data_IF_372868290095
#
_entry.id   IF_372868290095
#
_cell.length_a   1.000
_cell.length_b   1.000
_cell.length_c   1.000
_cell.angle_alpha   90.00
_cell.angle_beta   90.00
_cell.angle_gamma   90.00
#
_symmetry.space_group_name_H-M   'P 1'
#
loop_
_entity.id
_entity.type
_entity.pdbx_description
1 polymer ?
#
# COMPACT_ATOMS: atom_id res chain seq x y z
N UNK A 1 -22.61 0.37 -14.25
CA UNK A 1 -23.13 1.20 -12.98
C UNK A 1 -22.20 0.45 -12.09
N UNK A 2 -20.85 1.38 -11.81
CA UNK A 2 -19.91 0.71 -10.50
C UNK A 2 -20.31 1.80 -9.84
N UNK A 3 -20.28 1.69 -8.69
CA UNK A 3 -20.98 1.77 -7.43
C UNK A 3 -19.48 3.29 -6.81
N UNK A 4 -19.78 4.19 -7.43
CA UNK A 4 -18.93 5.23 -6.61
C UNK A 4 -19.11 5.41 -5.34
N UNK A 5 -20.09 5.33 -4.57
CA UNK A 5 -20.34 4.92 -3.16
C UNK A 5 -19.46 3.95 -2.60
N UNK A 6 -19.63 2.90 -3.24
CA UNK A 6 -18.91 1.43 -2.61
C UNK A 6 -17.50 2.06 -2.78
N UNK A 7 -16.73 2.59 -3.47
CA UNK A 7 -15.52 2.59 -3.99
C UNK A 7 -14.91 3.87 -2.86
N UNK A 8 -15.20 5.14 -2.69
CA UNK A 8 -15.13 5.78 -1.81
C UNK A 8 -15.72 4.95 -0.40
N UNK A 9 -16.05 4.18 0.07
CA UNK A 9 -15.95 3.25 1.63
C UNK A 9 -14.98 2.60 0.94
N UNK A 10 -14.63 1.79 0.17
CA UNK A 10 -13.37 0.83 0.16
C UNK A 10 -11.98 2.21 0.85
N UNK A 11 -11.94 2.84 -0.12
CA UNK A 11 -10.52 3.50 0.01
C UNK A 11 -10.30 4.62 1.82
N UNK A 12 -11.44 4.96 2.04
CA UNK A 12 -11.79 5.48 3.37
C UNK A 12 -11.26 4.06 4.01
N UNK A 13 -11.81 2.84 4.02
CA UNK A 13 -11.87 1.65 5.04
C UNK A 13 -10.01 1.22 4.89
N UNK A 14 -9.27 1.33 3.45
CA UNK A 14 -8.20 0.77 3.20
C UNK A 14 -7.47 1.84 3.83
N UNK A 15 -7.11 2.96 3.74
CA UNK A 15 -6.31 4.20 4.62
C UNK A 15 -6.71 4.27 5.63
N UNK A 16 -7.80 4.31 6.38
CA UNK A 16 -7.52 4.12 7.57
C UNK A 16 -7.27 2.91 8.36
N UNK A 17 -7.06 1.86 7.50
CA UNK A 17 -6.29 0.43 7.99
C UNK A 17 -5.02 0.80 7.90
N UNK A 18 -4.00 1.71 6.65
CA UNK A 18 -3.02 1.95 6.45
C UNK A 18 -2.36 2.83 7.74
N UNK A 19 -3.24 3.76 8.31
CA UNK A 19 -3.06 4.91 8.99
C UNK A 19 -2.20 4.08 10.25
N UNK A 20 -3.20 3.17 10.71
CA UNK A 20 -2.92 2.46 12.29
C UNK A 20 -1.88 1.51 11.94
N UNK A 21 -1.47 1.10 10.76
CA UNK A 21 -0.66 -0.21 10.67
C UNK A 21 0.71 0.00 9.78
N UNK A 22 0.76 0.97 9.00
CA UNK A 22 2.14 1.82 8.75
C UNK A 22 2.47 3.05 8.56
N UNK A 23 1.59 4.02 8.91
CA UNK A 23 1.92 5.33 8.54
C UNK A 23 2.71 5.74 10.34
N UNK A 24 2.83 5.65 11.05
CA UNK A 24 3.53 5.76 11.95
C UNK A 24 5.14 5.72 11.94
N UNK A 25 5.32 4.64 10.82
CA UNK A 25 6.82 4.32 10.04
C UNK A 25 7.17 5.16 8.85
N UNK A 26 5.99 4.95 8.15
CA UNK A 26 5.61 5.56 6.35
C UNK A 26 5.09 6.76 6.17
N UNK A 27 5.36 7.84 6.98
CA UNK A 27 4.64 9.32 6.78
C UNK A 27 6.36 10.20 6.62
N UNK A 28 5.98 11.72 6.11
CA UNK A 28 7.50 12.56 5.82
C UNK A 28 7.71 12.40 7.39
N UNK A 29 9.11 12.25 7.15
CA UNK A 29 10.32 12.18 8.13
C UNK A 29 9.88 10.97 9.34
N UNK A 30 8.95 10.16 8.70
CA UNK A 30 9.32 8.48 9.70
C UNK A 30 10.30 7.98 9.72
N UNK A 31 10.44 7.12 10.42
CA UNK A 31 11.54 5.84 10.04
C UNK A 31 11.87 4.95 9.08
N UNK A 32 10.84 4.59 8.59
CA UNK A 32 10.31 3.63 7.29
C UNK A 32 11.59 4.16 6.08
N UNK A 33 11.76 4.67 5.94
CA UNK A 33 12.63 5.22 5.01
C UNK A 33 11.49 5.42 3.30
N UNK A 34 12.24 5.37 1.88
CA UNK A 34 11.33 5.78 0.84
C UNK A 34 10.52 7.12 1.20
N UNK A 35 9.77 6.80 0.24
CA UNK A 35 8.59 8.15 -0.33
C UNK A 35 7.20 7.61 0.10
N UNK A 36 6.69 6.40 0.67
CA UNK A 36 5.39 5.92 0.79
C UNK A 36 4.73 6.97 2.32
N UNK A 37 3.57 7.50 2.52
CA UNK A 37 2.74 8.52 2.62
C UNK A 37 1.62 7.77 3.15
N UNK A 38 1.21 6.62 4.18
CA UNK A 38 0.25 6.35 4.75
C UNK A 38 -0.48 6.52 5.08
N UNK A 39 -0.61 7.79 5.58
CA UNK A 39 -1.52 8.54 6.37
C UNK A 39 -2.86 8.52 5.93
N UNK A 40 -3.98 8.22 6.73
CA UNK A 40 -5.51 8.15 6.29
C UNK A 40 -5.47 9.33 5.18
N UNK A 41 -5.00 10.88 5.77
CA UNK A 41 -5.41 11.76 4.93
C UNK A 41 -4.68 12.07 4.07
N UNK A 42 -3.84 11.58 3.17
CA UNK A 42 -2.76 11.84 1.97
C UNK A 42 -3.70 11.02 1.07
N UNK A 43 -3.65 12.01 0.10
CA UNK A 43 -4.70 11.70 -1.17
C UNK A 43 -3.67 10.62 -1.97
N UNK A 44 -4.06 9.44 -3.24
CA UNK A 44 -3.50 8.68 -3.75
C UNK A 44 -2.39 8.89 -4.31
N UNK A 45 -2.55 10.45 -4.58
CA UNK A 45 -1.42 11.63 -5.32
C UNK A 45 -0.22 11.62 -4.84
N UNK A 46 -0.17 11.95 -3.63
CA UNK A 46 0.99 11.88 -2.54
C UNK A 46 1.28 11.12 -1.83
N UNK A 47 0.95 10.06 -1.65
CA UNK A 47 1.06 8.93 -0.87
C UNK A 47 2.41 8.17 -1.20
N UNK A 48 2.93 8.94 -2.66
CA UNK A 48 4.22 8.45 -3.46
C UNK A 48 4.49 6.68 -3.35
N UNK A 49 2.89 5.64 -3.54
CA UNK A 49 3.09 4.50 -3.88
C UNK A 49 3.02 4.16 -5.42
N UNK A 50 1.81 4.79 -6.03
CA UNK A 50 1.82 4.70 -7.36
C UNK A 50 2.55 4.40 -8.37
N UNK A 51 2.23 3.52 -8.70
CA UNK A 51 3.78 2.90 -9.71
C UNK A 51 4.85 3.36 -9.05
N UNK A 52 5.07 3.48 -8.05
CA UNK A 52 6.54 3.71 -7.61
C UNK A 52 7.48 2.21 -7.67
N UNK A 53 8.69 2.70 -7.77
CA UNK A 53 9.72 1.77 -7.64
C UNK A 53 10.29 1.49 -6.22
N UNK A 54 10.11 0.17 -6.40
CA UNK A 54 10.87 -0.22 -4.95
C UNK A 54 12.12 0.05 -4.35
N UNK A 55 12.43 0.08 -3.84
CA UNK A 55 13.85 0.51 -2.96
C UNK A 55 14.99 -0.38 -3.53
N UNK A 56 16.14 -0.18 -3.72
CA UNK A 56 17.05 -0.80 -3.88
C UNK A 56 17.68 -2.19 -3.47
N UNK A 57 17.30 -2.70 -2.39
CA UNK A 57 17.40 -3.45 -1.38
C UNK A 57 16.50 -4.34 -1.34
N UNK A 58 14.91 -4.24 -1.84
CA UNK A 58 13.99 -4.97 -1.53
C UNK A 58 13.62 -5.90 -3.13
N UNK A 59 13.00 -7.31 -2.28
CA UNK A 59 13.61 -8.03 -3.22
C UNK A 59 12.50 -8.76 -4.25
N UNK A 60 12.65 -8.52 -5.78
CA UNK A 60 11.38 -8.15 -6.53
C UNK A 60 11.33 -9.88 -7.12
N UNK A 61 9.63 -9.71 -7.15
CA UNK A 61 9.33 -11.16 -7.36
C UNK A 61 9.59 -11.21 -9.07
N UNK A 62 8.81 -9.80 -9.05
CA UNK A 62 8.69 -9.78 -10.87
C UNK A 62 9.56 -8.47 -11.23
N UNK A 63 9.95 -8.05 -12.84
CA UNK A 63 10.46 -7.18 -13.14
C UNK A 63 9.46 -5.90 -13.28
N UNK A 64 8.03 -6.19 -13.13
CA UNK A 64 7.15 -5.06 -13.40
C UNK A 64 6.61 -4.69 -11.72
N UNK A 65 7.10 -5.37 -10.83
CA UNK A 65 6.64 -5.22 -9.31
C UNK A 65 7.32 -3.73 -9.03
N UNK A 66 5.82 -2.94 -8.38
CA UNK A 66 6.12 -1.36 -7.70
C UNK A 66 5.46 -2.01 -6.49
N UNK A 67 5.85 -0.50 -6.11
CA UNK A 67 5.04 -0.45 -4.73
C UNK A 67 3.55 -0.97 -4.70
N UNK A 68 3.32 -0.16 -5.43
CA UNK A 68 1.46 0.06 -5.81
C UNK A 68 0.77 -0.49 -7.60
N UNK A 69 0.02 -1.18 -7.58
CA UNK A 69 0.01 -1.36 -9.73
C UNK A 69 -1.78 -0.72 -9.93
N UNK A 70 -2.13 0.27 -10.00
CA UNK A 70 -3.59 0.34 -10.37
C UNK A 70 -3.82 -1.27 -10.74
N UNK A 71 -4.93 -1.74 -9.91
CA UNK A 71 -5.94 -3.08 -10.50
C UNK A 71 -5.05 -4.62 -10.62
N UNK A 72 -3.97 -4.54 -10.60
CA UNK A 72 -2.86 -5.66 -10.44
C UNK A 72 -2.16 -5.58 -8.82
N UNK A 73 -3.07 -6.86 -8.10
CA UNK A 73 -2.57 -7.03 -7.40
C UNK A 73 -1.43 -8.02 -7.14
N UNK A 74 -1.16 -8.61 -8.44
CA UNK A 74 0.21 -9.50 -8.16
C UNK A 74 1.52 -8.93 -8.23
N UNK A 75 1.56 -7.74 -9.56
CA UNK A 75 2.77 -6.84 -9.40
C UNK A 75 2.54 -5.75 -8.33
N UNK A 76 1.88 -5.76 -7.18
CA UNK A 76 1.66 -4.85 -6.56
C UNK A 76 2.94 -5.23 -4.82
N UNK A 77 3.89 -4.64 -4.74
CA UNK A 77 4.49 -5.29 -3.40
C UNK A 77 4.22 -4.69 -2.23
N UNK A 78 3.35 -3.80 -2.11
CA UNK A 78 2.31 -3.93 -0.95
C UNK A 78 2.00 -4.90 -0.10
N UNK A 79 0.90 -5.96 -1.06
CA UNK A 79 0.40 -6.80 -0.56
C UNK A 79 1.55 -7.66 -0.37
N UNK A 80 2.73 -8.28 -0.92
CA UNK A 80 3.49 -9.09 -0.44
C UNK A 80 3.99 -8.89 0.50
N UNK A 81 4.39 -7.38 1.14
CA UNK A 81 4.92 -7.06 2.36
C UNK A 81 4.14 -7.40 3.45
N UNK A 82 2.09 -7.65 3.53
CA UNK A 82 1.23 -7.71 4.42
C UNK A 82 1.26 -8.92 4.36
N UNK A 83 1.93 -9.93 3.29
CA UNK A 83 1.46 -11.22 3.70
C UNK A 83 2.88 -11.87 4.04
N UNK A 84 3.78 -10.96 3.77
CA UNK A 84 4.80 -11.92 4.59
C UNK A 84 5.06 -12.33 6.06
N UNK A 85 5.61 -13.42 6.12
CA UNK A 85 5.76 -14.05 7.85
C UNK A 85 6.89 -14.58 8.42
N UNK A 86 7.73 -13.93 7.43
CA UNK A 86 9.77 -14.40 7.62
C UNK A 86 10.07 -13.10 8.28
N UNK A 87 11.22 -13.21 9.01
CA UNK A 87 11.86 -12.51 9.88
C UNK A 87 12.26 -10.72 9.37
N UNK A 88 12.92 -11.28 8.33
CA UNK A 88 13.94 -10.84 7.23
C UNK A 88 12.86 -9.40 6.35
N UNK A 89 11.90 -9.50 6.01
CA UNK A 89 10.81 -8.63 5.17
C UNK A 89 9.48 -8.12 5.88
N UNK A 90 9.77 -8.51 7.46
CA UNK A 90 8.55 -7.96 8.13
C UNK A 90 8.41 -6.61 8.54
N UNK A 91 7.39 -5.93 8.46
CA UNK A 91 7.44 -4.34 8.93
C UNK A 91 6.10 -4.05 9.04
N UNK A 92 5.59 -3.61 9.92
CA UNK A 92 6.14 -3.30 10.88
C UNK A 92 6.76 -4.39 11.58
N UNK A 93 7.96 -4.63 12.22
CA UNK A 93 9.27 -5.78 13.00
C UNK A 93 8.59 -6.11 14.23
N UNK A 94 6.75 -5.91 14.34
CA UNK A 94 6.28 -6.26 15.73
C UNK A 94 5.36 -6.56 15.37
N UNK A 95 4.80 -7.28 14.22
CA UNK A 95 3.90 -7.77 13.54
C UNK A 95 4.27 -9.46 13.95
N UNK A 96 3.20 -10.29 14.75
CA UNK A 96 3.26 -11.69 15.00
C UNK A 96 2.30 -12.45 14.44
N UNK A 97 1.60 -11.93 13.58
CA UNK A 97 0.72 -12.69 12.45
C UNK A 97 0.56 -12.07 11.22
N UNK A 98 0.21 -12.72 10.22
CA UNK A 98 -0.34 -12.08 9.20
C UNK A 98 -2.05 -11.48 9.56
N UNK A 99 -2.25 -10.60 9.52
CA UNK A 99 -3.58 -9.92 9.33
C UNK A 99 -4.52 -10.16 7.86
N UNK A 100 -5.16 -11.23 7.68
CA UNK A 100 -5.96 -12.20 6.58
C UNK A 100 -6.67 -10.61 6.08
N UNK A 101 -7.78 -10.38 7.22
CA UNK A 101 -8.61 -9.34 6.83
C UNK A 101 -8.49 -7.92 6.00
N UNK A 102 -7.09 -7.72 6.68
CA UNK A 102 -6.73 -6.44 6.65
C UNK A 102 -5.88 -6.36 4.82
N UNK A 103 -5.15 -7.46 4.80
CA UNK A 103 -4.27 -7.98 3.74
C UNK A 103 -5.79 -8.27 2.39
N UNK A 104 -6.89 -8.63 2.48
CA UNK A 104 -8.39 -8.62 1.92
C UNK A 104 -9.18 -7.05 1.28
N UNK A 105 -8.92 -6.48 2.59
CA UNK A 105 -8.99 -4.83 2.54
C UNK A 105 -8.29 -4.07 1.63
N UNK A 106 -7.25 -4.31 1.60
CA UNK A 106 -5.81 -3.33 0.94
C UNK A 106 -5.72 -4.08 -0.40
N UNK A 107 -6.11 -5.56 -0.89
CA UNK A 107 -6.46 -6.27 -1.97
C UNK A 107 -7.81 -5.57 -2.77
N UNK A 108 -8.73 -5.72 -2.10
CA UNK A 108 -10.24 -5.00 -2.72
C UNK A 108 -9.37 -3.88 -3.15
N UNK A 109 -9.12 -2.60 -2.30
CA UNK A 109 -8.42 -1.07 -2.76
C UNK A 109 -7.94 -1.21 -3.75
N UNK A 110 -6.68 -2.40 -4.57
CA UNK A 110 -5.95 -2.37 -5.30
C UNK A 110 -6.74 -2.24 -6.43
N UNK A 111 -7.66 -3.37 -6.32
CA UNK A 111 -8.61 -3.75 -7.19
C UNK A 111 -9.34 -2.85 -7.76
N UNK A 112 -9.62 -1.86 -6.66
CA UNK A 112 -10.36 -0.60 -7.42
C UNK A 112 -10.18 0.47 -7.91
N UNK A 113 -8.83 0.45 -8.02
CA UNK A 113 -7.99 2.01 -8.63
C UNK A 113 -7.80 1.74 -9.84
N UNK A 114 -8.00 2.04 -10.90
CA UNK A 114 -8.29 2.05 -12.16
C UNK A 114 -7.26 2.59 -12.70
N UNK A 115 -6.54 3.71 -12.31
CA UNK A 115 -4.93 4.15 -12.25
C UNK A 115 -4.42 5.00 -11.82
N UNK A 116 -3.22 5.48 -11.95
CA UNK A 116 -2.51 6.53 -10.57
C UNK A 116 -2.97 8.08 -11.32
N UNK A 117 -3.96 8.53 -10.33
CA UNK A 117 -4.19 9.77 -10.11
C UNK A 117 -2.95 10.97 -10.21
N UNK A 118 -2.88 12.24 -11.47
CA UNK A 118 -2.14 13.10 -11.69
C UNK A 118 -1.45 13.70 -10.26
N UNK A 119 -0.19 13.69 -10.25
CA UNK A 119 0.36 14.67 -8.85
C UNK A 119 0.07 15.90 -9.59
N UNK A 120 -1.11 16.55 -8.71
CA UNK A 120 -1.27 17.85 -8.73
C UNK A 120 -0.46 18.62 -7.29
N UNK A 121 0.13 19.89 -8.27
CA UNK A 121 1.24 20.45 -7.44
C UNK A 121 0.83 21.57 -6.66
#
# INVERSE_FOLDING_TARGET
SHDESSDISIDLRAKSYLDVNCANCHQPGGPGGGGADYRMLTPLSHMGICNAHLLRNENKISDNMRLLVPGDTQDSYLLHRMKASQEDDVMPPMRLNVDEEGVELVKKWIESIEQCPEREF
#
